data_IF_926971647085
#
_entry.id   IF_926971647085
#
_cell.length_a   1.000
_cell.length_b   1.000
_cell.length_c   1.000
_cell.angle_alpha   90.00
_cell.angle_beta   90.00
_cell.angle_gamma   90.00
#
_symmetry.space_group_name_H-M   'P 1'
#
loop_
_entity.id
_entity.type
_entity.pdbx_description
1 polymer ?
#
# COMPACT_ATOMS: atom_id res chain seq x y z
N UNK A 1 86.60 -9.96 29.29
CA UNK A 1 86.44 -10.01 27.85
C UNK A 1 85.34 -10.40 27.07
N UNK A 2 85.00 -9.61 26.10
CA UNK A 2 84.37 -9.93 24.76
C UNK A 2 82.78 -10.64 25.29
N UNK A 3 81.98 -9.54 25.33
CA UNK A 3 80.74 -9.12 24.28
C UNK A 3 80.07 -10.07 23.13
N UNK A 4 78.44 -10.24 23.28
CA UNK A 4 77.96 -10.18 22.34
C UNK A 4 76.39 -9.81 23.02
N UNK A 5 76.20 -8.67 22.64
CA UNK A 5 75.02 -8.28 21.53
C UNK A 5 73.88 -8.74 21.59
N UNK A 6 72.59 -7.62 22.04
CA UNK A 6 71.51 -8.55 21.95
C UNK A 6 70.69 -7.30 20.28
N UNK A 7 70.21 -8.43 19.85
CA UNK A 7 68.58 -7.57 18.79
C UNK A 7 67.85 -8.60 18.45
N UNK A 8 66.68 -8.02 19.00
CA UNK A 8 65.18 -8.58 19.45
C UNK A 8 64.85 -8.84 18.09
N UNK A 9 63.79 -10.10 18.32
CA UNK A 9 62.72 -10.43 17.05
C UNK A 9 61.70 -9.69 16.71
N UNK A 10 61.77 -9.35 15.27
CA UNK A 10 60.28 -8.45 14.95
C UNK A 10 59.09 -8.94 15.02
N UNK A 11 57.94 -8.21 15.78
CA UNK A 11 56.62 -9.00 15.73
C UNK A 11 55.80 -8.86 14.24
N UNK A 12 55.71 -9.91 13.73
CA UNK A 12 54.79 -9.97 12.78
C UNK A 12 53.43 -9.73 13.52
N UNK A 13 52.76 -8.49 13.00
CA UNK A 13 51.38 -8.15 13.51
C UNK A 13 50.51 -9.00 12.54
N UNK A 14 49.41 -9.66 13.19
CA UNK A 14 48.40 -10.64 12.70
C UNK A 14 47.45 -9.58 11.81
N UNK A 15 47.14 -9.23 10.73
CA UNK A 15 45.85 -8.65 10.09
C UNK A 15 44.92 -9.52 9.92
N UNK A 16 43.71 -9.65 11.42
CA UNK A 16 43.04 -9.45 11.47
C UNK A 16 41.56 -8.77 10.90
N UNK A 17 41.52 -8.48 9.36
CA UNK A 17 40.75 -8.04 8.75
C UNK A 17 39.35 -8.03 9.51
N UNK A 18 38.77 -7.32 10.55
CA UNK A 18 36.98 -7.23 10.53
C UNK A 18 36.13 -7.63 9.29
N UNK A 19 35.73 -8.87 9.15
CA UNK A 19 34.54 -9.76 8.69
C UNK A 19 33.36 -8.58 9.53
N UNK A 20 32.62 -7.92 9.00
CA UNK A 20 31.45 -7.19 9.19
C UNK A 20 30.66 -8.12 8.46
N UNK A 21 29.91 -9.16 9.70
CA UNK A 21 28.99 -9.64 10.17
C UNK A 21 27.71 -8.75 9.79
N UNK A 22 26.74 -8.46 8.91
CA UNK A 22 25.80 -7.98 8.75
C UNK A 22 24.75 -9.08 9.62
N UNK A 23 24.81 -8.93 10.78
CA UNK A 23 23.03 -9.44 11.36
C UNK A 23 22.17 -9.00 10.60
N UNK A 24 21.64 -9.61 10.21
CA UNK A 24 20.16 -9.39 10.03
C UNK A 24 19.42 -9.40 11.24
N UNK A 25 18.86 -8.04 11.25
CA UNK A 25 18.33 -7.48 12.05
C UNK A 25 16.77 -8.37 12.62
N UNK A 26 16.85 -8.74 13.76
CA UNK A 26 15.73 -9.38 13.53
C UNK A 26 14.29 -8.85 13.64
N UNK A 27 13.36 -8.92 13.27
CA UNK A 27 12.20 -8.76 13.45
C UNK A 27 11.40 -7.66 15.01
N UNK A 28 12.60 -7.84 15.89
CA UNK A 28 12.05 -7.88 16.96
C UNK A 28 12.87 -6.41 17.57
N UNK A 29 13.98 -6.02 16.60
CA UNK A 29 14.92 -5.28 16.60
C UNK A 29 13.90 -3.71 15.91
N UNK A 30 13.06 -3.77 14.73
CA UNK A 30 12.60 -2.50 14.09
C UNK A 30 11.76 -1.87 15.08
N UNK A 31 12.06 -0.44 15.27
CA UNK A 31 11.00 0.45 15.40
C UNK A 31 9.17 0.48 15.41
N UNK A 32 9.44 0.32 14.08
CA UNK A 32 7.65 0.41 13.68
C UNK A 32 7.37 -0.81 14.18
N UNK A 33 7.41 -2.20 14.13
CA UNK A 33 7.34 -3.04 14.91
C UNK A 33 7.41 -2.98 16.15
N UNK A 34 8.18 -2.27 16.74
CA UNK A 34 7.71 -1.81 17.94
C UNK A 34 6.31 -1.08 18.62
N UNK A 35 6.06 -0.03 17.68
CA UNK A 35 5.05 0.86 18.16
C UNK A 35 3.97 -0.11 17.14
N UNK A 36 4.09 -0.56 16.53
CA UNK A 36 2.97 -1.78 16.04
C UNK A 36 2.31 -2.48 17.27
N UNK A 37 3.25 -3.73 17.99
CA UNK A 37 3.21 -4.15 18.87
C UNK A 37 2.62 -3.39 20.34
N UNK A 38 3.02 -2.31 20.59
CA UNK A 38 2.37 -1.34 21.60
C UNK A 38 0.96 -0.34 21.55
N UNK A 39 0.66 -0.15 20.07
CA UNK A 39 -0.15 -0.38 19.95
C UNK A 39 -1.75 -1.43 19.56
N UNK A 40 -1.49 -2.57 19.30
CA UNK A 40 -2.25 -3.31 19.70
C UNK A 40 -2.39 -3.83 20.95
N UNK A 41 -1.26 -4.00 21.92
CA UNK A 41 -1.07 -4.69 23.62
C UNK A 41 -2.41 -2.85 24.16
N UNK A 42 -1.99 -2.01 23.75
CA UNK A 42 -3.05 -0.97 24.01
C UNK A 42 -4.46 -0.88 23.42
N UNK A 43 -4.93 -1.33 22.40
CA UNK A 43 -6.13 -1.81 21.61
C UNK A 43 -7.11 -2.84 22.61
N UNK A 44 -5.53 -3.83 23.19
CA UNK A 44 -6.35 -5.01 23.77
C UNK A 44 -6.72 -4.34 25.11
N UNK A 45 -5.80 -3.80 25.75
CA UNK A 45 -6.05 -3.07 27.45
C UNK A 45 -6.67 -1.80 27.29
N UNK A 46 -7.89 -1.23 26.62
CA UNK A 46 -8.38 -0.23 26.31
C UNK A 46 -7.53 1.40 26.84
N UNK A 47 -6.14 1.33 26.63
CA UNK A 47 -5.34 2.74 26.74
C UNK A 47 -5.55 3.70 25.61
N UNK A 48 -6.45 4.08 26.10
CA UNK A 48 -6.58 5.32 24.78
C UNK A 48 -5.82 6.31 25.31
N UNK A 49 -4.57 6.30 26.34
CA UNK A 49 -3.79 7.45 25.83
C UNK A 49 -2.68 7.21 25.53
N UNK A 50 -2.06 5.57 25.28
CA UNK A 50 -0.88 5.22 24.03
C UNK A 50 -1.88 5.13 22.85
N UNK A 51 -2.70 4.68 22.58
CA UNK A 51 -3.59 5.08 21.28
C UNK A 51 -3.56 6.66 21.05
N UNK A 52 -3.78 7.19 21.94
CA UNK A 52 -3.60 8.70 21.16
C UNK A 52 -2.66 8.81 20.85
N UNK A 53 -1.61 8.25 21.46
CA UNK A 53 -0.43 8.91 21.40
C UNK A 53 0.63 8.06 19.95
N UNK A 54 0.11 7.58 19.57
CA UNK A 54 0.55 6.51 18.61
C UNK A 54 -0.11 7.15 17.04
N UNK A 55 -0.80 7.29 17.06
CA UNK A 55 -1.82 7.68 15.86
C UNK A 55 -1.08 9.53 15.43
N UNK A 56 -0.74 9.03 14.50
CA UNK A 56 -0.24 10.54 13.71
C UNK A 56 -1.57 11.87 13.91
N UNK A 57 -1.07 12.82 13.79
CA UNK A 57 -2.26 13.52 13.64
C UNK A 57 -3.58 13.64 12.06
N UNK A 58 -3.18 13.20 11.56
CA UNK A 58 -3.73 13.21 9.85
C UNK A 58 -3.96 11.45 9.53
N UNK A 59 -4.45 10.95 11.42
CA UNK A 59 -4.33 9.41 10.95
C UNK A 59 -5.87 9.16 10.34
N UNK A 60 -5.98 8.05 9.39
CA UNK A 60 -7.28 7.84 9.18
C UNK A 60 -7.58 6.30 8.88
N UNK A 61 -8.65 6.02 9.31
CA UNK A 61 -8.90 4.20 9.42
C UNK A 61 -10.04 4.31 8.57
N UNK A 62 -9.67 3.16 7.37
CA UNK A 62 -10.61 2.27 6.86
C UNK A 62 -11.07 1.25 6.92
N UNK A 63 -12.15 0.98 7.90
CA UNK A 63 -12.97 -0.56 8.22
C UNK A 63 -13.17 -1.37 7.42
N UNK A 64 -13.55 -2.75 7.34
CA UNK A 64 -13.97 -3.40 6.80
C UNK A 64 -14.91 -3.44 5.80
N UNK A 65 -16.20 -2.53 6.22
CA UNK A 65 -17.29 -2.43 5.64
C UNK A 65 -16.84 -0.64 4.52
N UNK A 66 -16.10 -0.20 4.66
CA UNK A 66 -15.20 0.63 3.59
C UNK A 66 -15.46 2.12 4.32
N UNK A 67 -16.28 1.95 5.66
CA UNK A 67 -16.31 3.43 5.90
C UNK A 67 -14.97 4.07 6.53
N UNK A 68 -14.77 5.18 5.89
CA UNK A 68 -13.69 6.14 6.35
C UNK A 68 -13.66 6.80 7.68
N UNK A 69 -12.98 6.70 8.08
CA UNK A 69 -13.33 7.44 9.93
C UNK A 69 -11.81 8.26 9.79
N UNK A 70 -11.79 9.66 10.09
CA UNK A 70 -10.90 10.61 10.63
C UNK A 70 -10.29 10.21 12.17
N UNK A 71 -9.41 10.80 12.09
CA UNK A 71 -8.79 10.01 13.99
C UNK A 71 -9.88 10.39 14.86
N UNK A 72 -10.21 11.58 15.23
CA UNK A 72 -11.23 12.04 16.22
C UNK A 72 -12.95 10.77 15.99
N UNK A 73 -12.76 10.36 14.71
CA UNK A 73 -14.09 10.04 14.78
C UNK A 73 -14.20 8.45 14.85
N UNK A 74 -12.72 7.70 14.62
CA UNK A 74 -11.97 6.84 15.01
C UNK A 74 -12.09 6.52 16.71
N UNK A 75 -11.48 7.22 17.02
CA UNK A 75 -11.07 7.46 18.62
C UNK A 75 -12.63 7.85 19.35
N UNK A 76 -13.14 8.50 18.68
CA UNK A 76 -14.88 8.55 19.38
C UNK A 76 -15.76 7.27 19.20
N UNK A 77 -15.48 6.12 18.33
CA UNK A 77 -16.44 5.71 17.86
C UNK A 77 -15.60 4.06 18.44
N UNK A 78 -14.23 4.57 19.25
CA UNK A 78 -13.93 3.40 20.07
C UNK A 78 -13.40 1.94 18.74
N UNK A 79 -12.85 2.29 18.01
CA UNK A 79 -12.82 1.14 16.96
C UNK A 79 -11.87 0.24 17.46
N UNK A 80 -11.89 -0.43 16.87
CA UNK A 80 -11.28 -1.77 17.36
C UNK A 80 -10.24 -2.56 16.35
N UNK A 81 -9.56 -3.21 16.31
CA UNK A 81 -8.68 -3.45 15.21
C UNK A 81 -9.19 -4.78 14.41
N UNK A 82 -9.79 -5.35 13.27
CA UNK A 82 -10.01 -6.49 12.72
C UNK A 82 -9.27 -7.67 12.99
N UNK A 83 -8.02 -7.66 13.11
CA UNK A 83 -7.20 -8.16 13.63
C UNK A 83 -6.37 -7.82 14.55
N UNK A 84 -6.67 -8.53 15.70
CA UNK A 84 -6.00 -8.00 16.99
C UNK A 84 -4.89 -9.61 17.09
N UNK A 85 -3.79 -8.76 17.01
CA UNK A 85 -2.40 -9.28 17.40
C UNK A 85 -2.50 -10.71 19.08
N UNK A 86 -2.56 -11.99 17.95
CA UNK A 86 -2.62 -13.43 18.55
C UNK A 86 -1.68 -14.01 18.59
N UNK A 87 -1.35 -15.70 19.23
CA UNK A 87 -0.28 -16.47 18.47
C UNK A 87 -0.48 -16.78 16.60
N UNK A 88 -1.98 -16.85 16.83
CA UNK A 88 -2.46 -17.33 15.35
C UNK A 88 -2.22 -16.01 14.08
N UNK A 89 -1.69 -14.62 14.70
CA UNK A 89 -2.01 -13.86 13.66
C UNK A 89 -0.10 -13.79 13.00
N UNK A 90 -0.13 -13.80 11.43
CA UNK A 90 0.48 -13.48 10.35
C UNK A 90 1.21 -12.22 10.31
N UNK A 91 1.87 -11.81 10.52
CA UNK A 91 3.03 -10.43 10.09
C UNK A 91 3.92 -10.91 9.09
N UNK A 92 3.59 -10.07 8.10
CA UNK A 92 4.41 -9.35 7.15
C UNK A 92 4.39 -7.64 7.57
N UNK A 93 6.40 -7.67 7.52
CA UNK A 93 6.54 -6.13 7.50
C UNK A 93 7.55 -5.72 6.17
N UNK A 94 7.18 -4.95 4.97
CA UNK A 94 8.17 -4.03 4.40
C UNK A 94 8.32 -2.76 4.68
N UNK A 95 9.97 -2.17 4.41
CA UNK A 95 10.30 -0.90 4.97
C UNK A 95 10.65 -0.38 3.55
N UNK A 96 10.30 1.05 3.95
CA UNK A 96 9.87 1.75 2.27
C UNK A 96 10.99 3.59 3.00
N UNK A 97 11.95 3.86 3.17
CA UNK A 97 12.56 4.89 3.87
C UNK A 97 11.85 5.14 5.07
N UNK A 98 10.88 6.14 5.16
CA UNK A 98 10.58 6.90 6.23
C UNK A 98 9.01 6.15 6.57
N UNK A 99 8.65 5.51 5.91
CA UNK A 99 7.64 4.34 5.91
C UNK A 99 7.71 3.00 6.00
N UNK A 100 6.74 2.40 7.02
CA UNK A 100 6.86 0.98 6.97
C UNK A 100 4.78 0.65 6.50
N UNK A 101 5.15 -0.55 6.12
CA UNK A 101 3.76 -1.05 5.40
C UNK A 101 4.07 -2.23 7.07
N UNK A 102 3.01 -2.70 7.57
CA UNK A 102 3.18 -3.64 8.16
C UNK A 102 1.24 -4.39 7.98
N UNK A 103 1.29 -5.51 7.81
CA UNK A 103 0.36 -6.12 8.11
C UNK A 103 -0.01 -7.16 8.73
N UNK A 104 -1.54 -7.63 9.54
CA UNK A 104 -1.73 -8.83 9.93
C UNK A 104 -3.13 -9.10 9.26
N UNK A 105 -2.43 -10.79 9.43
CA UNK A 105 -3.73 -11.04 9.01
C UNK A 105 -4.15 -13.04 9.51
N UNK A 106 -5.10 -13.00 9.88
CA UNK A 106 -5.98 -14.15 10.59
C UNK A 106 -6.72 -14.84 9.24
N UNK A 107 -6.70 -16.08 8.54
CA UNK A 107 -7.29 -16.49 8.13
C UNK A 107 -7.63 -15.55 6.54
N UNK A 108 -9.31 -15.18 6.71
CA UNK A 108 -9.43 -14.08 5.48
C UNK A 108 -9.91 -12.34 5.86
N UNK A 109 -9.00 -12.81 6.91
CA UNK A 109 -9.22 -11.30 7.63
C UNK A 109 -7.62 -10.92 7.44
N UNK A 110 -7.73 -8.93 7.04
CA UNK A 110 -6.18 -8.46 6.99
C UNK A 110 -6.12 -7.00 7.67
N UNK A 111 -5.13 -6.63 7.96
CA UNK A 111 -5.50 -5.30 8.03
C UNK A 111 -4.18 -4.85 7.88
N UNK A 112 -4.05 -3.29 7.19
CA UNK A 112 -2.77 -3.05 6.67
C UNK A 112 -2.18 -2.06 7.74
N UNK A 113 -1.51 -1.53 8.35
CA UNK A 113 -0.72 -0.48 9.00
C UNK A 113 0.53 -0.08 7.72
N UNK A 114 0.13 1.39 8.32
CA UNK A 114 0.92 2.42 7.68
C UNK A 114 1.67 3.08 8.27
N UNK A 115 2.65 2.73 9.23
CA UNK A 115 3.39 3.58 9.86
C UNK A 115 4.13 4.52 9.16
N UNK A 116 4.49 5.58 10.21
CA UNK A 116 5.44 6.65 9.25
C UNK A 116 6.26 7.46 10.19
N UNK A 117 7.46 7.68 9.77
CA UNK A 117 8.65 8.44 10.58
C UNK A 117 8.33 9.87 10.99
N UNK A 118 8.04 10.18 12.05
CA UNK A 118 7.79 11.83 12.28
C UNK A 118 9.46 12.19 13.65
N UNK A 119 9.57 13.79 13.48
CA UNK A 119 10.30 14.25 14.81
C UNK A 119 9.94 13.32 16.10
N UNK A 120 9.06 13.28 16.57
CA UNK A 120 8.54 12.64 17.45
C UNK A 120 8.48 10.76 17.27
N UNK A 121 9.36 10.28 16.39
CA UNK A 121 9.18 9.17 16.44
C UNK A 121 8.03 8.43 15.91
N UNK A 122 7.97 7.17 15.40
CA UNK A 122 7.02 6.15 14.55
C UNK A 122 5.51 6.65 15.07
N UNK A 123 4.62 6.80 13.71
CA UNK A 123 3.10 7.09 14.28
C UNK A 123 2.50 6.82 13.04
N UNK A 124 1.38 5.91 13.32
CA UNK A 124 0.38 5.41 12.49
C UNK A 124 -0.20 6.03 11.84
N UNK A 125 -0.20 6.49 10.64
CA UNK A 125 -1.00 7.25 9.62
C UNK A 125 -2.14 7.00 8.97
N UNK A 126 -2.13 5.84 8.37
CA UNK A 126 -3.10 4.39 8.29
C UNK A 126 -3.65 3.21 8.68
N UNK A 127 -4.81 3.06 8.55
CA UNK A 127 -5.28 1.47 8.63
C UNK A 127 -6.28 1.20 7.64
N UNK A 128 -5.62 0.40 6.71
CA UNK A 128 -7.18 -0.56 6.31
C UNK A 128 -7.41 -1.97 6.29
N UNK A 129 -8.56 -1.96 6.76
CA UNK A 129 -9.10 -3.35 6.82
C UNK A 129 -10.15 -3.70 5.81
N UNK A 130 -9.76 -5.37 5.62
CA UNK A 130 -9.83 -6.29 5.22
C UNK A 130 -10.81 -7.64 5.33
N UNK A 131 -11.63 -7.92 5.62
CA UNK A 131 -12.95 -9.08 5.26
C UNK A 131 -13.08 -9.28 4.44
N UNK A 132 -12.14 -10.62 3.57
CA UNK A 132 -12.41 -11.24 2.39
C UNK A 132 -13.48 -11.61 2.36
N UNK A 133 -14.37 -11.65 1.24
CA UNK A 133 -15.59 -12.94 0.81
C UNK A 133 -15.63 -13.29 -0.36
N UNK A 134 -16.51 -14.30 -0.63
CA UNK A 134 -16.67 -14.68 -1.86
C UNK A 134 -17.11 -13.98 -2.83
N UNK A 135 -16.78 -14.55 -4.00
CA UNK A 135 -17.15 -13.42 -5.07
C UNK A 135 -19.08 -14.20 -5.77
N UNK A 136 -19.21 -12.98 -5.12
CA UNK A 136 -21.17 -12.67 -5.75
C UNK A 136 -21.55 -13.02 -7.40
N UNK A 137 -22.09 -13.71 -8.09
CA UNK A 137 -22.38 -13.70 -9.13
C UNK A 137 -23.14 -12.12 -9.58
N UNK A 138 -22.63 -11.88 -10.65
CA UNK A 138 -23.19 -10.66 -10.87
C UNK A 138 -22.39 -10.00 -10.42
N UNK A 139 -21.57 -9.76 -9.23
CA UNK A 139 -20.78 -8.59 -9.01
C UNK A 139 -19.36 -8.59 -9.34
N UNK A 140 -19.06 -7.12 -10.23
CA UNK A 140 -18.05 -6.72 -10.91
C UNK A 140 -18.20 -6.79 -12.75
N UNK A 141 -18.99 -6.67 -12.78
CA UNK A 141 -20.01 -6.93 -14.26
C UNK A 141 -18.70 -6.61 -15.07
N UNK A 142 -18.13 -6.98 -16.01
CA UNK A 142 -17.10 -6.48 -17.00
C UNK A 142 -17.95 -5.52 -18.49
N UNK A 143 -17.87 -4.27 -18.38
CA UNK A 143 -18.45 -3.53 -19.34
C UNK A 143 -18.17 -4.55 -20.70
N UNK A 144 -19.24 -4.45 -21.56
CA UNK A 144 -19.01 -4.87 -23.04
C UNK A 144 -18.86 -4.18 -24.37
N UNK A 145 -18.02 -2.54 -23.88
CA UNK A 145 -17.87 -1.73 -25.02
C UNK A 145 -16.28 -1.19 -24.14
N UNK A 146 -15.81 -0.57 -25.32
CA UNK A 146 -14.62 0.59 -24.95
C UNK A 146 -14.53 1.57 -23.63
N UNK A 147 -14.53 1.23 -22.98
CA UNK A 147 -13.96 2.98 -21.89
C UNK A 147 -12.53 3.19 -21.76
N UNK A 148 -12.78 4.64 -22.28
CA UNK A 148 -11.43 5.22 -22.57
C UNK A 148 -10.75 5.61 -21.30
N UNK A 149 -9.78 5.45 -21.53
CA UNK A 149 -8.44 5.98 -20.17
C UNK A 149 -8.58 7.23 -20.37
N UNK A 150 -9.71 8.28 -19.27
CA UNK A 150 -9.51 9.35 -19.13
C UNK A 150 -8.30 9.65 -18.11
N UNK A 151 -9.35 9.37 -16.91
CA UNK A 151 -8.63 9.10 -15.33
C UNK A 151 -8.62 7.84 -15.10
N UNK A 152 -7.16 7.59 -14.32
CA UNK A 152 -5.98 8.69 -14.21
C UNK A 152 -5.09 8.89 -15.74
N UNK A 153 -5.79 8.48 -16.71
CA UNK A 153 -4.57 8.33 -17.72
C UNK A 153 -4.22 9.67 -18.71
N UNK A 154 -5.24 10.95 -18.17
CA UNK A 154 -5.16 11.98 -18.87
C UNK A 154 -4.85 12.78 -17.98
N UNK A 155 -5.79 12.93 -17.40
CA UNK A 155 -6.00 13.80 -16.60
C UNK A 155 -6.90 13.51 -14.93
N UNK A 156 -6.38 14.28 -13.89
CA UNK A 156 -6.87 14.05 -12.40
C UNK A 156 -7.46 15.65 -11.91
N UNK A 157 -8.86 14.82 -11.53
CA UNK A 157 -9.72 15.61 -10.49
C UNK A 157 -8.51 16.38 -9.25
N UNK A 158 -7.44 16.20 -9.47
CA UNK A 158 -6.94 16.95 -7.83
C UNK A 158 -5.36 17.00 -9.01
N UNK A 159 -5.05 18.29 -7.84
CA UNK A 159 -3.45 18.69 -8.37
C UNK A 159 -2.94 18.11 -7.20
N UNK A 160 -1.25 17.50 -7.69
CA UNK A 160 -0.18 16.74 -6.72
C UNK A 160 0.52 18.16 -5.62
N UNK A 161 0.98 18.30 -4.63
CA UNK A 161 1.00 18.90 -4.15
C UNK A 161 2.13 19.36 -3.64
N UNK A 162 3.11 17.99 -3.91
CA UNK A 162 5.01 18.43 -4.29
C UNK A 162 5.07 17.42 -5.45
N UNK A 163 6.60 17.93 -5.84
CA UNK A 163 7.08 17.26 -7.00
C UNK A 163 7.30 15.75 -6.89
N UNK A 164 7.88 15.21 -5.41
CA UNK A 164 7.61 13.92 -5.16
C UNK A 164 6.30 13.32 -5.66
N UNK A 165 4.95 13.88 -5.21
CA UNK A 165 3.41 13.36 -5.49
C UNK A 165 3.54 13.50 -6.79
N UNK A 166 3.87 14.57 -7.40
CA UNK A 166 3.52 14.60 -8.95
C UNK A 166 4.45 13.24 -9.92
N UNK A 167 5.40 12.97 -9.58
CA UNK A 167 6.59 12.32 -10.06
C UNK A 167 5.67 10.61 -9.65
N UNK A 168 5.10 10.47 -8.52
CA UNK A 168 4.81 9.28 -8.16
C UNK A 168 3.83 9.21 -8.97
N UNK A 169 2.73 10.20 -9.25
CA UNK A 169 1.39 9.78 -9.82
C UNK A 169 1.25 9.79 -10.99
N UNK A 170 2.82 10.61 -11.86
CA UNK A 170 3.05 10.20 -13.10
C UNK A 170 3.32 8.29 -13.46
N UNK A 171 3.77 8.00 -12.38
CA UNK A 171 4.40 6.58 -12.67
C UNK A 171 3.16 5.97 -12.60
N UNK A 172 2.08 6.16 -11.85
CA UNK A 172 0.69 5.46 -11.36
C UNK A 172 0.05 5.92 -12.71
N UNK A 173 0.14 7.17 -13.48
CA UNK A 173 -0.88 6.97 -14.53
C UNK A 173 -0.18 6.25 -15.67
N UNK A 174 1.33 5.81 -15.85
CA UNK A 174 2.05 5.40 -16.83
C UNK A 174 2.11 3.68 -16.42
N UNK A 175 1.96 3.78 -15.17
CA UNK A 175 1.15 1.74 -14.85
C UNK A 175 0.21 1.47 -15.57
N UNK A 176 -1.20 2.79 -15.29
CA UNK A 176 -2.50 2.48 -15.89
C UNK A 176 -2.99 2.81 -17.04
N UNK A 177 -2.03 3.24 -18.08
CA UNK A 177 -2.40 3.70 -19.01
C UNK A 177 -2.38 2.94 -20.15
N UNK A 178 -2.44 1.07 -20.20
CA UNK A 178 -2.74 0.21 -21.07
C UNK A 178 -1.80 0.39 -22.07
N UNK A 179 -0.50 0.69 -21.88
CA UNK A 179 1.09 0.54 -22.65
C UNK A 179 1.96 -0.57 -22.37
N UNK A 180 1.11 -1.31 -21.50
CA UNK A 180 1.56 -2.81 -21.38
C UNK A 180 3.03 -2.73 -20.04
N UNK A 181 3.16 -1.24 -19.58
CA UNK A 181 4.18 -0.97 -18.77
C UNK A 181 3.97 -1.37 -17.17
N UNK A 182 2.47 -1.78 -17.38
CA UNK A 182 1.96 -1.76 -15.90
C UNK A 182 2.70 -2.53 -14.86
N UNK A 183 3.31 -3.84 -15.43
CA UNK A 183 4.25 -4.55 -14.32
C UNK A 183 5.62 -4.05 -14.28
N UNK A 184 6.09 -2.96 -14.87
CA UNK A 184 7.45 -2.48 -14.78
C UNK A 184 7.13 -1.47 -13.08
N UNK A 185 5.92 -0.92 -13.21
CA UNK A 185 5.72 -0.35 -11.75
C UNK A 185 4.85 -0.95 -10.97
N UNK A 186 5.57 -2.42 -10.80
CA UNK A 186 4.88 -3.14 -9.80
C UNK A 186 6.13 -3.21 -8.83
N UNK A 187 6.30 -3.27 -7.64
CA UNK A 187 6.98 -4.18 -6.88
C UNK A 187 6.97 -5.29 -6.49
N UNK A 188 8.38 -5.64 -6.18
CA UNK A 188 8.48 -7.40 -6.24
C UNK A 188 7.69 -8.22 -4.49
N UNK A 189 6.75 -7.56 -4.17
CA UNK A 189 6.07 -7.79 -2.71
C UNK A 189 4.24 -7.59 -3.42
N UNK A 190 4.07 -7.10 -4.48
CA UNK A 190 2.67 -6.51 -4.18
C UNK A 190 1.51 -7.98 -4.30
N UNK A 191 1.05 -7.25 -3.24
CA UNK A 191 -0.02 -8.27 -3.22
C UNK A 191 -1.33 -6.99 -3.19
N UNK A 192 -1.92 -7.72 -4.20
CA UNK A 192 -3.40 -6.87 -4.23
C UNK A 192 -4.30 -7.68 -3.32
N UNK A 193 -4.57 -7.21 -2.36
CA UNK A 193 -5.96 -8.02 -1.77
C UNK A 193 -7.21 -7.23 -1.39
N UNK A 194 -7.85 -7.99 -1.82
CA UNK A 194 -9.41 -7.30 -2.52
C UNK A 194 -10.96 -7.60 -1.53
N UNK A 195 -11.87 -6.85 -0.98
CA UNK A 195 -12.47 -7.32 -0.46
C UNK A 195 -13.80 -8.56 -1.33
N UNK A 196 -13.74 -8.46 -2.23
CA UNK A 196 -14.02 -9.63 -3.49
C UNK A 196 -13.06 -10.92 -3.90
N UNK A 197 -12.23 -10.85 -3.14
CA UNK A 197 -11.28 -12.43 -3.51
C UNK A 197 -11.32 -13.15 -2.19
N UNK A 198 -11.24 -14.27 -1.77
CA UNK A 198 -10.34 -14.74 -1.44
C UNK A 198 -9.38 -14.89 -1.59
N UNK A 199 -8.72 -15.13 -2.71
CA UNK A 199 -7.37 -15.06 -2.97
C UNK A 199 -6.51 -14.06 -2.89
N UNK A 200 -5.74 -13.46 -1.84
CA UNK A 200 -5.09 -12.59 -2.71
C UNK A 200 -3.98 -12.90 -3.67
N UNK A 201 -3.45 -11.81 -4.75
CA UNK A 201 -3.21 -11.70 -6.10
C UNK A 201 -1.76 -11.34 -5.99
N UNK A 202 -0.92 -12.29 -5.92
CA UNK A 202 0.63 -11.66 -5.96
C UNK A 202 0.53 -11.09 -7.33
N UNK A 203 1.19 -9.97 -7.90
CA UNK A 203 1.61 -9.85 -9.03
C UNK A 203 3.08 -10.15 -9.47
N UNK A 204 3.62 -10.26 -10.35
CA UNK A 204 5.00 -10.76 -10.55
C UNK A 204 5.38 -9.60 -11.55
N UNK A 205 6.61 -8.64 -11.29
CA UNK A 205 6.96 -7.62 -11.96
C UNK A 205 7.67 -7.98 -13.13
N UNK A 206 7.49 -7.09 -14.03
CA UNK A 206 8.26 -7.09 -15.13
C UNK A 206 9.83 -5.98 -15.39
N UNK A 207 10.96 -6.24 -15.74
CA UNK A 207 11.83 -5.46 -16.28
C UNK A 207 11.76 -4.15 -17.58
N UNK A 208 10.00 -4.79 -18.12
CA UNK A 208 10.00 -4.27 -19.43
C UNK A 208 8.61 -4.23 -20.09
N UNK A 209 8.21 -3.61 -21.03
CA UNK A 209 7.01 -3.68 -21.49
C UNK A 209 6.21 -4.73 -21.43
N UNK A 210 5.56 -5.74 -21.43
CA UNK A 210 4.72 -6.52 -21.66
C UNK A 210 3.95 -6.36 -23.24
N UNK A 211 3.47 -7.28 -23.39
CA UNK A 211 2.71 -7.03 -24.80
C UNK A 211 1.07 -7.07 -24.56
N UNK A 212 0.99 -6.26 -25.17
CA UNK A 212 -0.92 -5.62 -25.13
C UNK A 212 -1.37 -6.37 -26.39
N UNK A 213 -2.66 -6.68 -26.55
CA UNK A 213 -3.03 -7.38 -27.53
C UNK A 213 -4.13 -6.33 -27.62
N UNK A 214 -4.25 -6.04 -28.99
CA UNK A 214 -5.43 -4.64 -29.37
C UNK A 214 -6.91 -5.41 -29.33
N UNK A 215 -7.53 -4.44 -28.42
CA UNK A 215 -9.21 -4.98 -28.12
C UNK A 215 -9.73 -5.61 -29.56
N UNK A 216 -11.12 -6.26 -29.28
CA UNK A 216 -11.64 -6.94 -30.25
C UNK A 216 -13.42 -6.61 -29.63
N UNK A 217 -14.08 -7.06 -30.30
CA UNK A 217 -15.53 -6.68 -30.12
C UNK A 217 -15.55 -7.58 -29.04
N UNK A 218 -14.98 -8.62 -28.75
CA UNK A 218 -15.57 -9.63 -27.53
C UNK A 218 -14.66 -9.24 -26.50
N UNK A 219 -13.59 -8.56 -26.29
CA UNK A 219 -12.45 -8.09 -25.60
C UNK A 219 -12.71 -6.96 -25.44
N UNK A 220 -13.34 -5.85 -25.48
CA UNK A 220 -13.43 -4.84 -25.76
C UNK A 220 -11.83 -3.65 -24.93
N UNK A 221 -11.79 -2.90 -24.96
CA UNK A 221 -10.74 -2.12 -23.92
C UNK A 221 -11.18 -1.43 -22.74
N UNK A 222 -10.76 -1.72 -22.05
CA UNK A 222 -11.54 -1.11 -20.48
C UNK A 222 -10.08 -0.87 -19.89
N UNK A 223 -10.43 0.67 -19.96
CA UNK A 223 -9.05 1.37 -18.97
C UNK A 223 -9.70 0.72 -17.42
N UNK A 224 -8.39 1.37 -16.87
CA UNK A 224 -8.46 1.54 -15.07
C UNK A 224 -9.75 2.28 -14.67
N UNK A 225 -10.12 1.83 -13.73
CA UNK A 225 -10.83 2.23 -12.36
C UNK A 225 -10.69 3.87 -12.23
N UNK A 226 -11.43 5.41 -12.37
CA UNK A 226 -10.47 6.45 -12.10
C UNK A 226 -10.29 6.53 -10.35
N UNK A 227 -9.38 7.36 -10.26
CA UNK A 227 -9.76 7.62 -9.18
C UNK A 227 -10.32 9.11 -8.68
N UNK A 228 -11.59 9.39 -8.03
CA UNK A 228 -12.53 10.47 -7.93
C UNK A 228 -11.99 11.16 -6.83
N UNK A 229 -11.41 10.84 -5.71
CA UNK A 229 -10.85 11.48 -5.02
C UNK A 229 -9.49 10.98 -4.45
N UNK A 230 -8.66 11.98 -3.81
CA UNK A 230 -7.50 11.26 -3.41
C UNK A 230 -6.82 11.84 -2.17
N UNK A 231 -5.95 10.86 -1.36
CA UNK A 231 -5.01 11.71 -0.54
C UNK A 231 -3.93 11.00 -0.48
N UNK A 232 -2.94 12.20 -0.88
CA UNK A 232 -1.31 11.55 -0.31
C UNK A 232 -0.43 12.21 0.68
N UNK A 233 0.44 11.48 1.28
CA UNK A 233 1.66 11.94 1.99
C UNK A 233 2.98 11.52 1.18
N UNK A 234 3.72 12.64 1.32
CA UNK A 234 4.93 12.63 0.91
C UNK A 234 5.76 12.25 1.62
N UNK A 235 6.82 11.70 1.56
CA UNK A 235 7.99 11.17 2.92
C UNK A 235 9.54 11.29 1.88
N UNK A 236 9.64 11.95 1.12
CA UNK A 236 10.79 12.16 -0.12
C UNK A 236 10.73 11.41 -1.18
N UNK A 237 11.37 10.10 -1.29
CA UNK A 237 11.30 8.78 -1.80
C UNK A 237 10.46 7.97 -2.04
N UNK A 238 8.91 8.03 -1.27
CA UNK A 238 7.69 7.08 -1.13
C UNK A 238 6.86 8.03 -0.76
N UNK A 239 5.66 8.06 -1.06
CA UNK A 239 4.42 8.43 -1.10
C UNK A 239 3.38 7.41 -0.57
N UNK A 240 2.57 7.60 0.67
CA UNK A 240 1.48 7.20 0.87
C UNK A 240 0.22 7.75 0.41
N UNK A 241 -0.69 6.68 -0.47
CA UNK A 241 -1.62 7.42 -1.08
C UNK A 241 -3.11 6.58 -0.48
N UNK A 242 -3.93 7.36 -0.56
CA UNK A 242 -5.74 6.76 -0.42
C UNK A 242 -6.71 7.58 -1.61
N UNK A 243 -7.24 6.88 -2.36
CA UNK A 243 -7.96 6.85 -3.20
C UNK A 243 -9.40 6.34 -3.19
N UNK A 244 -10.29 6.95 -3.82
CA UNK A 244 -11.71 6.32 -3.57
C UNK A 244 -11.75 6.21 -5.42
N UNK A 245 -12.15 4.14 -5.71
CA UNK A 245 -12.23 4.14 -6.95
C UNK A 245 -13.40 3.69 -6.99
N UNK A 246 -14.28 4.62 -8.31
CA UNK A 246 -15.71 3.74 -8.86
C UNK A 246 -15.18 2.61 -9.93
N UNK A 247 -15.59 1.61 -9.69
CA UNK A 247 -15.70 0.44 -10.63
C UNK A 247 -16.48 0.62 -11.85
N UNK A 248 -16.11 -0.11 -12.79
CA UNK A 248 -16.87 -0.08 -14.31
C UNK A 248 -17.81 -1.04 -14.22
N UNK A 249 -18.75 -1.40 -12.84
CA UNK A 249 -19.60 -2.39 -12.87
C UNK A 249 -19.65 -3.45 -11.21
N UNK A 250 -19.03 -2.74 -10.14
CA UNK A 250 -19.35 -3.59 -9.04
C UNK A 250 -19.63 -2.01 -8.10
N UNK A 251 -19.18 -2.25 -6.70
CA UNK A 251 -19.39 -1.27 -6.05
C UNK A 251 -17.85 -0.34 -6.06
N UNK A 252 -18.11 0.90 -5.70
CA UNK A 252 -16.82 1.64 -5.22
C UNK A 252 -15.66 0.87 -4.37
N UNK A 253 -14.73 0.82 -4.62
CA UNK A 253 -13.62 0.65 -3.39
C UNK A 253 -12.67 1.75 -2.51
N UNK A 254 -12.10 2.19 -1.94
CA UNK A 254 -10.70 2.51 -1.50
C UNK A 254 -9.85 1.83 -1.76
N UNK A 255 -8.93 2.15 -2.71
CA UNK A 255 -7.52 1.72 -2.36
C UNK A 255 -6.74 2.51 -1.85
N UNK A 256 -5.61 1.76 -0.96
CA UNK A 256 -4.67 2.20 -0.04
C UNK A 256 -3.36 1.94 -0.29
N UNK A 257 -2.70 2.84 -0.70
CA UNK A 257 -1.37 2.13 -1.56
C UNK A 257 0.01 3.12 -1.01
N UNK A 258 0.91 2.19 -1.22
CA UNK A 258 2.48 2.77 -0.91
C UNK A 258 3.28 3.00 -2.43
N UNK A 259 3.87 3.87 -2.82
CA UNK A 259 4.45 4.14 -4.13
C UNK A 259 6.20 4.43 -3.61
N UNK A 260 6.90 3.96 -3.95
CA UNK A 260 8.39 3.77 -3.89
C UNK A 260 9.10 4.26 -5.03
N UNK A 261 10.21 4.96 -4.65
CA UNK A 261 11.16 5.73 -5.67
C UNK A 261 12.07 4.30 -5.42
N UNK A 262 12.36 4.02 -7.57
CA UNK A 262 13.45 3.18 -7.29
C UNK A 262 14.19 3.88 -8.16
N UNK A 263 15.23 4.68 -8.06
CA UNK A 263 16.19 5.33 -8.88
C UNK A 263 15.45 6.41 -10.01
N UNK A 264 14.99 7.07 -9.38
CA UNK A 264 13.81 7.75 -10.57
C UNK A 264 12.87 7.11 -11.49
N UNK A 265 12.25 5.51 -10.84
CA UNK A 265 11.52 4.80 -11.63
C UNK A 265 10.67 4.34 -10.31
N UNK A 266 9.16 5.37 -10.24
CA UNK A 266 8.44 4.99 -9.13
C UNK A 266 7.51 3.92 -9.65
N UNK A 267 7.71 2.66 -8.10
CA UNK A 267 6.80 1.59 -8.32
C UNK A 267 5.77 1.31 -7.30
N UNK A 268 4.73 1.15 -7.60
CA UNK A 268 3.20 1.00 -6.53
C UNK A 268 3.98 -0.40 -5.52
N UNK A 269 4.68 -0.42 -4.35
CA UNK A 269 5.05 -1.43 -3.83
C UNK A 269 3.49 -2.47 -2.60
N UNK A 270 2.62 -1.19 -2.56
CA UNK A 270 1.57 -1.94 -1.98
C UNK A 270 -0.27 -1.59 -2.61
N UNK A 271 -0.82 -2.40 -2.37
CA UNK A 271 -2.24 -2.07 -2.93
C UNK A 271 -3.41 -2.92 -1.92
N UNK A 272 -4.17 -2.18 -1.10
CA UNK A 272 -5.21 -2.78 -0.75
C UNK A 272 -6.29 -1.93 -0.69
N UNK A 273 -7.61 -2.93 -1.38
CA UNK A 273 -8.79 -2.64 -1.85
C UNK A 273 -10.48 -2.62 -1.41
N UNK A 274 -10.56 -1.91 -0.61
CA UNK A 274 -11.45 -2.19 0.49
C UNK A 274 -12.66 -1.75 0.03
N UNK A 275 -13.55 -2.40 -0.18
CA UNK A 275 -15.00 -2.10 -1.04
C UNK A 275 -16.04 -1.42 -0.23
N UNK A 276 -16.74 -0.44 -0.19
CA UNK A 276 -17.83 0.15 0.13
C UNK A 276 -19.10 -0.69 0.49
N UNK A 277 -19.21 -1.09 1.24
CA UNK A 277 -20.25 -2.01 1.31
C UNK A 277 -21.35 -1.76 1.13
N UNK A 278 -22.14 -0.72 2.15
CA UNK A 278 -22.87 0.45 1.82
C UNK A 278 -23.68 0.85 0.32
N UNK A 279 -22.11 0.98 -0.40
CA UNK A 279 -22.80 1.91 -1.73
C UNK A 279 -23.34 0.70 -2.56
N UNK A 280 -24.19 1.17 -3.37
CA UNK A 280 -24.64 0.75 -4.86
C UNK A 280 -23.96 0.17 -5.92
N UNK A 281 -24.03 -0.97 -6.56
CA UNK A 281 -23.60 -1.04 -7.41
C UNK A 281 -23.47 -0.10 -8.71
N UNK A 282 -22.74 0.10 -9.10
CA UNK A 282 -22.52 1.08 -10.40
C UNK A 282 -22.78 0.23 -11.46
N UNK A 283 -23.80 -0.04 -12.29
CA UNK A 283 -24.24 -0.18 -13.51
C UNK A 283 -23.57 0.74 -14.54
N UNK A 284 -23.08 -0.01 -15.20
CA UNK A 284 -22.40 0.58 -16.63
C UNK A 284 -23.90 0.37 -17.64
N UNK A 285 -23.95 1.98 -17.93
CA UNK A 285 -25.32 1.86 -18.50
C UNK A 285 -24.41 2.54 -20.28
N UNK A 286 -24.87 1.43 -21.44
CA UNK A 286 -24.22 2.17 -22.53
C UNK A 286 -24.74 3.56 -22.69
N UNK A 287 -24.06 4.29 -24.19
CA UNK A 287 -24.48 5.03 -24.58
C UNK A 287 -26.01 5.06 -24.81
N UNK A 288 -26.68 5.09 -24.35
CA UNK A 288 -28.21 5.37 -24.71
C UNK A 288 -27.67 6.42 -25.50
N UNK A 289 -27.84 6.42 -27.16
CA UNK A 289 -27.86 7.68 -27.57
C UNK A 289 -28.94 8.86 -26.83
N UNK A 290 -28.23 9.79 -26.50
CA UNK A 290 -29.28 11.01 -25.78
C UNK A 290 -30.23 11.71 -26.82
N UNK A 291 -30.72 11.02 -26.73
CA UNK A 291 -32.12 11.61 -27.84
C UNK A 291 -33.03 12.92 -27.28
N UNK A 292 -32.48 13.89 -27.54
CA UNK A 292 -32.49 15.25 -27.03
C UNK A 292 -33.79 15.77 -27.19
N UNK A 293 -34.81 14.94 -27.07
CA UNK A 293 -36.41 15.03 -27.56
C UNK A 293 -36.92 14.68 -26.52
N UNK A 294 -36.41 14.97 -24.78
CA UNK A 294 -37.43 15.02 -23.82
C UNK A 294 -37.02 15.90 -23.23
#
# INVERSE_FOLDING_TARGET
MKRFRTIPLVLCGICGGLLSVQASKSAADDPAMQADRALQMSYAKGDTATIKKLLDDEFRWIDKDGILYERSDALRANLKPLVPMSADTKITEHQYGKVVWIQHNVEHKFAAYFWVQRPQGWRLLHVNEIEARPAVAGENSRPTFTVPCMNPCKELPWKPLSTTEKEAIEGWQDQESGTGRRLMHMGDHVFTITSNSMNPQQTVPSSGPTKVEPPTSEHPFISTTPAVYVKTWDFGDTVVAIMLQPTWGGKPYWSSRVFANHNGFWKMEESYHTTIQAAPRMQYVPDQKWDARN
#
